data_IF_259469089191
#
_entry.id   IF_259469089191
#
_cell.length_a   1.000
_cell.length_b   1.000
_cell.length_c   1.000
_cell.angle_alpha   90.00
_cell.angle_beta   90.00
_cell.angle_gamma   90.00
#
_symmetry.space_group_name_H-M   'P 1'
#
loop_
_entity.id
_entity.type
_entity.pdbx_description
1 polymer ?
#
# COMPACT_ATOMS: atom_id res chain seq x y z
N UNK A 1 42.18 23.89 -78.97
CA UNK A 1 42.33 25.02 -77.77
C UNK A 1 40.69 24.48 -77.16
N UNK A 2 41.06 23.56 -76.62
CA UNK A 2 40.21 22.40 -74.98
C UNK A 2 38.91 21.66 -76.05
N UNK A 3 39.10 20.68 -76.18
CA UNK A 3 38.59 19.48 -76.45
C UNK A 3 37.42 18.85 -74.89
N UNK A 4 36.31 19.17 -74.74
CA UNK A 4 35.96 18.39 -73.41
C UNK A 4 34.90 17.41 -73.65
N UNK A 5 35.47 16.54 -73.23
CA UNK A 5 34.49 15.02 -73.79
C UNK A 5 33.27 14.67 -72.75
N UNK A 6 32.07 14.30 -73.72
CA UNK A 6 31.17 13.55 -73.13
C UNK A 6 31.02 13.33 -71.50
N UNK A 7 30.27 13.33 -70.63
CA UNK A 7 30.10 12.82 -69.87
C UNK A 7 29.18 11.27 -69.46
N UNK A 8 30.29 10.52 -69.63
CA UNK A 8 29.33 8.97 -69.30
C UNK A 8 28.80 8.69 -67.70
N UNK A 9 27.50 8.76 -68.08
CA UNK A 9 26.53 8.12 -66.82
C UNK A 9 27.12 7.20 -66.34
N UNK A 10 28.06 6.59 -65.72
CA UNK A 10 28.07 5.18 -64.89
C UNK A 10 26.71 5.27 -63.98
N UNK A 11 26.40 3.58 -64.18
CA UNK A 11 25.07 2.92 -63.18
C UNK A 11 25.64 3.17 -61.83
N UNK A 12 24.76 4.29 -61.30
CA UNK A 12 25.00 3.89 -60.13
C UNK A 12 24.81 3.07 -58.92
N UNK A 13 26.35 2.61 -58.27
CA UNK A 13 25.85 1.29 -57.41
C UNK A 13 25.32 1.27 -56.40
N UNK A 14 23.73 1.22 -56.68
CA UNK A 14 22.80 0.56 -56.15
C UNK A 14 22.73 -0.83 -55.62
N UNK A 15 23.39 -1.23 -54.88
CA UNK A 15 23.41 -2.57 -54.37
C UNK A 15 24.91 -2.64 -52.93
N UNK A 16 24.01 -3.84 -52.09
CA UNK A 16 25.21 -4.12 -51.22
C UNK A 16 25.65 -3.09 -49.99
N UNK A 17 25.05 -1.85 -48.99
CA UNK A 17 25.25 -1.23 -47.61
C UNK A 17 24.06 -2.02 -47.36
N UNK A 18 23.26 -2.67 -47.33
CA UNK A 18 22.10 -2.96 -46.35
C UNK A 18 21.98 -4.49 -45.62
N UNK A 19 23.03 -5.32 -45.98
CA UNK A 19 22.68 -6.73 -45.07
C UNK A 19 23.79 -6.96 -44.55
N UNK A 20 24.42 -5.66 -43.31
CA UNK A 20 25.61 -6.23 -42.19
C UNK A 20 25.57 -5.62 -40.88
N UNK A 21 24.46 -5.59 -40.58
CA UNK A 21 24.41 -5.08 -39.21
C UNK A 21 23.20 -6.18 -38.19
N UNK A 22 22.65 -6.76 -38.78
CA UNK A 22 22.46 -7.90 -37.94
C UNK A 22 22.64 -9.33 -37.97
N UNK A 23 24.00 -9.48 -37.40
CA UNK A 23 24.53 -10.31 -36.85
C UNK A 23 24.92 -10.31 -35.52
N UNK A 24 23.47 -10.54 -34.59
CA UNK A 24 23.09 -10.51 -33.23
C UNK A 24 24.07 -11.72 -33.19
N UNK A 25 25.17 -11.51 -32.49
CA UNK A 25 26.01 -13.14 -31.85
C UNK A 25 24.87 -13.59 -31.00
N UNK A 26 24.65 -14.68 -31.64
CA UNK A 26 23.92 -15.82 -30.69
C UNK A 26 25.19 -16.24 -30.05
N UNK A 27 25.22 -15.43 -28.62
CA UNK A 27 26.03 -16.03 -27.58
C UNK A 27 25.52 -17.68 -27.29
N UNK A 28 26.63 -18.28 -27.79
CA UNK A 28 26.84 -19.80 -27.69
C UNK A 28 26.54 -19.94 -26.06
N UNK A 29 25.44 -19.58 -25.31
CA UNK A 29 25.49 -19.91 -24.04
C UNK A 29 26.17 -21.25 -23.70
N UNK A 30 26.80 -21.53 -23.35
CA UNK A 30 27.28 -23.00 -22.94
C UNK A 30 26.30 -23.66 -21.81
N UNK A 31 25.76 -24.96 -22.31
CA UNK A 31 24.63 -25.87 -21.49
C UNK A 31 24.88 -25.66 -20.17
N UNK A 32 26.59 -25.43 -19.43
CA UNK A 32 26.10 -25.47 -18.34
C UNK A 32 25.59 -23.82 -18.05
N UNK A 33 25.85 -22.90 -18.49
CA UNK A 33 25.04 -21.73 -18.31
C UNK A 33 23.63 -21.63 -18.29
N UNK A 34 23.41 -22.25 -19.07
CA UNK A 34 21.84 -22.23 -19.20
C UNK A 34 21.13 -23.11 -18.24
N UNK A 35 22.27 -24.38 -17.77
CA UNK A 35 21.38 -25.17 -16.78
C UNK A 35 21.47 -24.50 -14.62
N UNK A 36 22.61 -23.57 -15.60
CA UNK A 36 22.91 -22.98 -13.91
C UNK A 36 21.74 -21.63 -13.87
N UNK A 37 21.38 -21.33 -15.12
CA UNK A 37 20.63 -20.09 -15.09
C UNK A 37 19.07 -20.97 -14.88
N UNK A 38 18.79 -21.95 -15.18
CA UNK A 38 17.74 -22.84 -15.00
C UNK A 38 17.36 -23.17 -13.32
N UNK A 39 18.27 -24.28 -12.59
CA UNK A 39 18.38 -24.34 -11.84
C UNK A 39 18.51 -23.24 -10.57
N UNK A 40 19.31 -21.66 -10.47
CA UNK A 40 18.74 -20.34 -10.20
C UNK A 40 17.30 -20.40 -10.17
N UNK A 41 16.56 -20.21 -11.67
CA UNK A 41 15.25 -19.67 -11.56
C UNK A 41 14.15 -20.39 -10.86
N UNK A 42 14.47 -22.06 -11.40
CA UNK A 42 13.69 -22.93 -10.19
C UNK A 42 13.98 -22.69 -8.94
N UNK A 43 14.77 -22.54 -8.37
CA UNK A 43 15.46 -22.47 -6.92
C UNK A 43 14.93 -20.94 -6.73
N UNK A 44 14.57 -19.66 -7.29
CA UNK A 44 13.80 -18.83 -7.12
C UNK A 44 12.32 -18.85 -7.10
N UNK A 45 11.48 -19.71 -8.27
CA UNK A 45 10.65 -19.39 -8.54
C UNK A 45 9.67 -20.47 -7.09
N UNK A 46 10.63 -21.90 -6.48
CA UNK A 46 10.29 -22.57 -5.32
C UNK A 46 10.17 -21.24 -4.29
N UNK A 47 11.31 -20.72 -4.16
CA UNK A 47 11.22 -19.73 -2.57
C UNK A 47 10.42 -18.71 -2.55
N UNK A 48 10.06 -17.97 -3.91
CA UNK A 48 8.31 -17.34 -4.23
C UNK A 48 7.11 -18.40 -3.61
N UNK A 49 7.08 -19.51 -4.33
CA UNK A 49 5.88 -20.39 -3.65
C UNK A 49 5.68 -20.56 -2.21
N UNK A 50 7.02 -20.84 -1.83
CA UNK A 50 6.68 -21.48 -0.58
C UNK A 50 5.92 -20.78 0.38
N UNK A 51 5.85 -19.63 0.24
CA UNK A 51 4.83 -18.82 1.47
C UNK A 51 3.22 -18.57 0.91
N UNK A 52 3.27 -19.27 -0.71
CA UNK A 52 2.20 -19.31 -0.62
C UNK A 52 1.52 -20.35 -0.53
N UNK A 53 2.40 -21.66 -0.40
CA UNK A 53 2.17 -23.48 -0.67
C UNK A 53 1.66 -22.94 1.17
N UNK A 54 2.69 -22.46 2.00
CA UNK A 54 2.11 -22.68 3.79
C UNK A 54 0.43 -21.52 3.32
N UNK A 55 0.64 -20.68 3.19
CA UNK A 55 -0.94 -19.93 3.20
C UNK A 55 -1.89 -21.05 2.63
N UNK A 56 -1.70 -21.57 1.78
CA UNK A 56 -2.81 -22.58 1.31
C UNK A 56 -2.92 -24.04 2.16
N UNK A 57 -1.98 -24.09 3.08
CA UNK A 57 -2.22 -25.17 4.05
C UNK A 57 -2.51 -24.77 5.26
N UNK A 58 -2.43 -23.16 5.62
CA UNK A 58 -3.13 -22.97 7.01
C UNK A 58 -4.48 -22.65 6.75
N UNK A 59 -4.70 -21.73 5.41
CA UNK A 59 -6.29 -22.19 4.90
C UNK A 59 -7.30 -22.75 4.86
N UNK A 60 -6.59 -24.14 5.11
CA UNK A 60 -7.48 -25.36 5.25
C UNK A 60 -8.09 -25.85 6.46
N UNK A 61 -6.97 -25.12 7.88
CA UNK A 61 -6.94 -25.74 9.19
C UNK A 61 -7.64 -24.81 9.68
N UNK A 62 -8.03 -25.37 10.91
CA UNK A 62 -9.10 -24.75 12.11
C UNK A 62 -8.33 -23.89 12.78
N UNK A 63 -8.93 -23.24 13.66
CA UNK A 63 -8.19 -21.92 14.54
C UNK A 63 -7.27 -22.89 15.52
N UNK A 64 -7.57 -23.40 16.10
CA UNK A 64 -6.99 -23.99 17.54
C UNK A 64 -5.60 -25.37 16.37
N UNK A 65 -6.26 -25.81 15.89
CA UNK A 65 -5.32 -26.69 15.20
C UNK A 65 -3.62 -25.82 14.21
N UNK A 66 -3.96 -24.57 14.16
CA UNK A 66 -3.08 -23.68 13.53
C UNK A 66 -1.49 -23.28 14.81
N UNK A 67 -2.08 -23.65 15.81
CA UNK A 67 -1.46 -23.54 16.75
C UNK A 67 -0.74 -25.09 17.67
N UNK A 68 -1.04 -26.10 17.73
CA UNK A 68 -0.84 -27.07 18.10
C UNK A 68 -0.36 -28.20 16.64
N UNK A 69 -0.71 -27.83 15.42
CA UNK A 69 -0.30 -28.98 14.42
C UNK A 69 0.93 -28.51 13.65
N UNK A 70 1.63 -29.36 12.97
CA UNK A 70 2.85 -29.24 12.18
C UNK A 70 2.56 -27.87 10.97
N UNK A 71 3.72 -27.04 11.04
CA UNK A 71 3.22 -25.64 10.26
C UNK A 71 3.52 -26.12 8.68
N UNK A 72 3.69 -27.39 8.41
CA UNK A 72 4.23 -26.97 6.76
C UNK A 72 2.93 -28.54 6.24
N UNK A 73 2.35 -29.17 7.01
CA UNK A 73 1.55 -30.22 6.81
C UNK A 73 0.26 -29.99 6.74
N UNK A 74 -0.96 -30.57 6.40
CA UNK A 74 -2.18 -30.86 6.01
C UNK A 74 -2.45 -31.44 7.77
N UNK A 75 -3.43 -30.88 8.35
CA UNK A 75 -4.30 -31.76 9.25
C UNK A 75 -5.69 -31.98 9.25
N UNK A 76 -6.48 -31.37 9.44
CA UNK A 76 -7.98 -31.29 8.95
C UNK A 76 -8.39 -30.49 7.90
N UNK A 77 -9.41 -31.29 7.04
CA UNK A 77 -9.70 -30.73 6.05
C UNK A 77 -10.99 -30.04 6.12
N UNK A 78 -11.05 -28.48 6.53
CA UNK A 78 -12.03 -27.76 6.95
C UNK A 78 -12.39 -26.62 5.93
N UNK A 79 -12.06 -26.47 4.38
CA UNK A 79 -11.48 -25.38 3.85
C UNK A 79 -13.12 -24.78 3.37
N UNK A 80 -14.08 -25.41 3.52
CA UNK A 80 -15.27 -25.12 3.16
C UNK A 80 -15.99 -24.22 4.03
N UNK A 81 -15.57 -24.92 5.17
CA UNK A 81 -16.53 -24.16 6.58
C UNK A 81 -16.32 -23.27 6.65
N UNK A 82 -14.36 -22.93 6.93
CA UNK A 82 -13.88 -21.83 6.86
C UNK A 82 -14.10 -20.59 6.07
N UNK A 83 -14.43 -20.62 4.66
CA UNK A 83 -14.87 -20.15 3.49
C UNK A 83 -16.46 -20.06 3.69
N UNK A 84 -17.20 -20.79 4.28
CA UNK A 84 -18.53 -20.02 4.47
C UNK A 84 -18.45 -19.23 5.67
N UNK A 85 -17.68 -19.30 7.18
CA UNK A 85 -17.98 -18.78 8.37
C UNK A 85 -16.91 -17.54 7.66
N UNK A 86 -15.84 -16.79 6.59
CA UNK A 86 -15.54 -16.08 6.25
C UNK A 86 -16.98 -14.97 5.82
N UNK A 87 -17.31 -15.46 5.24
CA UNK A 87 -18.55 -15.35 4.31
C UNK A 87 -19.37 -14.33 5.18
N UNK A 88 -19.81 -15.35 6.38
CA UNK A 88 -20.94 -15.46 6.90
C UNK A 88 -20.78 -14.45 8.36
N UNK A 89 -19.06 -13.89 8.48
CA UNK A 89 -19.10 -13.08 9.27
C UNK A 89 -19.37 -11.85 9.23
N UNK A 90 -20.32 -11.81 10.81
CA UNK A 90 -21.11 -10.24 11.02
C UNK A 90 -21.87 -9.53 9.39
N UNK A 91 -22.71 -11.18 9.00
CA UNK A 91 -23.36 -10.38 8.04
C UNK A 91 -22.97 -10.35 6.83
N UNK A 92 -21.60 -10.96 6.21
CA UNK A 92 -20.89 -10.20 5.19
C UNK A 92 -20.23 -9.30 4.78
N UNK A 93 -19.46 -8.39 5.91
CA UNK A 93 -19.00 -7.38 6.35
C UNK A 93 -17.44 -7.78 5.57
N UNK A 94 -16.88 -8.63 4.96
CA UNK A 94 -15.53 -9.13 4.91
C UNK A 94 -15.42 -9.14 3.58
N UNK A 95 -17.02 -9.00 2.97
CA UNK A 95 -16.81 -8.81 1.20
C UNK A 95 -17.56 -7.43 0.72
N UNK A 96 -17.52 -6.39 1.72
CA UNK A 96 -17.61 -4.78 1.62
C UNK A 96 -16.18 -4.53 2.02
N UNK A 97 -15.51 -5.36 2.89
CA UNK A 97 -14.05 -4.72 2.69
C UNK A 97 -13.45 -4.83 1.80
N UNK A 98 -13.32 -6.40 0.98
CA UNK A 98 -12.95 -6.34 -0.13
C UNK A 98 -13.01 -5.47 -0.93
N UNK A 99 -14.55 -5.35 -0.82
CA UNK A 99 -15.03 -4.54 -2.57
C UNK A 99 -14.41 -3.41 -2.12
N UNK A 100 -14.45 -2.61 -0.73
CA UNK A 100 -13.74 -1.45 -0.39
C UNK A 100 -12.03 -1.28 -0.94
N UNK A 101 -11.82 -1.86 -0.89
CA UNK A 101 -10.25 -2.21 -0.54
C UNK A 101 -9.85 -2.04 -2.66
N UNK A 102 -10.41 -3.08 -2.75
CA UNK A 102 -10.75 -3.16 -4.57
C UNK A 102 -11.05 -1.65 -5.20
N UNK A 103 -11.94 -1.01 -4.69
CA UNK A 103 -12.56 0.38 -5.49
C UNK A 103 -11.50 1.44 -5.02
N UNK A 104 -10.76 1.20 -3.80
CA UNK A 104 -9.91 2.37 -3.59
C UNK A 104 -8.46 2.06 -4.13
N UNK A 105 -7.70 0.83 -4.35
CA UNK A 105 -6.93 0.61 -5.10
C UNK A 105 -7.03 0.58 -6.50
N UNK A 106 -8.14 0.48 -7.14
CA UNK A 106 -8.58 0.48 -8.61
C UNK A 106 -8.55 1.81 -8.93
N UNK A 107 -9.44 2.43 -8.19
CA UNK A 107 -9.41 4.32 -8.59
C UNK A 107 -7.97 4.87 -8.33
N UNK A 108 -7.45 4.40 -7.35
CA UNK A 108 -6.20 4.82 -7.46
C UNK A 108 -5.45 4.80 -8.10
N UNK A 109 -5.44 3.41 -8.69
CA UNK A 109 -4.22 2.90 -9.50
C UNK A 109 -5.10 3.98 -10.79
N UNK A 110 -5.97 3.58 -10.99
CA UNK A 110 -6.43 4.41 -12.75
C UNK A 110 -6.25 5.64 -12.85
N UNK A 111 -6.61 6.77 -12.06
CA UNK A 111 -6.33 8.00 -11.42
C UNK A 111 -4.41 7.94 -11.34
N UNK A 112 -3.90 7.35 -10.81
CA UNK A 112 -2.25 7.73 -10.62
C UNK A 112 -1.51 7.36 -11.37
N UNK A 113 -2.42 6.07 -12.66
CA UNK A 113 -1.60 5.70 -13.98
C UNK A 113 -2.00 7.24 -15.24
N UNK A 114 -3.18 7.59 -14.87
CA UNK A 114 -3.62 8.49 -16.28
C UNK A 114 -2.60 9.92 -15.69
N UNK A 115 -2.84 10.09 -14.72
CA UNK A 115 -1.93 11.28 -14.35
C UNK A 115 -0.61 10.80 -14.81
N UNK A 116 0.06 9.76 -14.00
CA UNK A 116 1.49 9.66 -15.00
C UNK A 116 1.69 9.43 -16.01
N UNK A 117 0.78 8.90 -16.75
CA UNK A 117 0.89 8.82 -18.34
C UNK A 117 0.98 10.29 -19.08
N UNK A 118 -0.19 10.81 -18.63
CA UNK A 118 0.12 12.74 -18.91
C UNK A 118 1.19 13.15 -18.56
N UNK A 119 1.78 13.36 -17.40
CA UNK A 119 2.97 14.04 -16.99
C UNK A 119 4.30 12.73 -17.95
N UNK A 120 4.25 11.73 -17.85
CA UNK A 120 5.32 11.70 -18.70
C UNK A 120 5.89 11.60 -20.38
N UNK A 121 3.88 11.83 -20.71
CA UNK A 121 3.79 12.31 -22.29
C UNK A 121 3.76 13.52 -22.78
N UNK A 122 3.42 14.79 -21.48
CA UNK A 122 4.56 16.16 -21.93
C UNK A 122 6.13 16.03 -21.59
N UNK A 123 6.46 15.04 -20.45
CA UNK A 123 8.43 15.65 -20.60
C UNK A 123 8.62 14.64 -21.94
N UNK A 124 7.80 13.60 -22.44
CA UNK A 124 8.22 13.17 -23.69
C UNK A 124 8.13 14.28 -24.80
N UNK A 125 7.19 14.76 -25.31
CA UNK A 125 6.74 15.59 -26.52
C UNK A 125 7.41 16.76 -26.27
N UNK A 126 7.24 17.77 -25.17
CA UNK A 126 7.42 19.34 -25.15
C UNK A 126 8.94 18.94 -24.74
N UNK A 127 9.74 20.05 -25.57
CA UNK A 127 11.13 20.20 -25.42
C UNK A 127 11.28 21.84 -24.53
N UNK A 128 10.94 21.70 -23.16
CA UNK A 128 10.96 22.90 -22.37
C UNK A 128 12.32 23.07 -21.56
N UNK A 129 12.75 24.33 -21.17
CA UNK A 129 13.89 24.60 -20.67
C UNK A 129 14.27 24.26 -18.94
N UNK A 130 13.09 23.70 -19.02
CA UNK A 130 13.38 22.76 -17.21
C UNK A 130 13.02 22.13 -17.19
N UNK A 131 12.92 20.94 -17.84
CA UNK A 131 12.45 19.48 -17.85
C UNK A 131 13.29 18.46 -17.43
N UNK A 132 14.50 18.82 -17.12
CA UNK A 132 15.71 18.24 -16.11
C UNK A 132 15.55 18.49 -14.97
N UNK A 133 15.00 19.63 -14.15
CA UNK A 133 14.75 19.87 -13.06
C UNK A 133 13.48 19.22 -12.65
N UNK A 134 12.85 19.28 -13.47
CA UNK A 134 10.86 18.30 -13.55
C UNK A 134 11.54 16.97 -13.26
N UNK A 135 12.40 16.53 -14.40
CA UNK A 135 12.57 15.14 -13.90
C UNK A 135 13.31 14.59 -12.48
N UNK A 136 14.83 15.50 -12.08
CA UNK A 136 14.93 15.38 -10.54
C UNK A 136 14.32 15.11 -9.92
N UNK A 137 12.95 16.37 -9.81
CA UNK A 137 12.19 16.14 -8.65
C UNK A 137 11.34 15.61 -8.26
N UNK A 138 10.68 14.39 -9.85
CA UNK A 138 10.14 13.60 -9.46
C UNK A 138 10.98 12.27 -8.99
N UNK A 139 11.66 12.03 -9.51
CA UNK A 139 12.64 11.39 -9.33
C UNK A 139 13.32 11.41 -7.18
N UNK A 140 13.35 12.47 -7.23
CA UNK A 140 13.93 12.97 -5.35
C UNK A 140 12.22 12.68 -4.94
N UNK A 141 11.06 13.14 -5.03
CA UNK A 141 9.87 12.69 -4.86
C UNK A 141 10.16 11.08 -4.31
N UNK A 142 9.96 10.51 -5.41
CA UNK A 142 9.82 9.02 -5.46
C UNK A 142 11.11 8.63 -4.10
N UNK A 143 12.14 8.87 -3.81
CA UNK A 143 13.48 8.75 -2.70
C UNK A 143 12.64 8.87 -1.70
N UNK A 144 11.51 9.94 -1.43
CA UNK A 144 11.16 10.54 -0.06
C UNK A 144 10.19 9.44 0.63
N UNK A 145 10.83 8.64 1.72
CA UNK A 145 10.47 7.53 2.35
C UNK A 145 9.00 7.79 2.80
N UNK A 146 7.53 6.65 2.26
CA UNK A 146 6.62 6.86 2.73
C UNK A 146 6.13 6.95 3.83
N UNK A 147 6.60 6.24 5.10
CA UNK A 147 6.90 6.54 6.44
C UNK A 147 6.63 8.39 7.05
N UNK A 148 7.94 8.65 6.20
CA UNK A 148 7.84 10.41 6.75
C UNK A 148 6.33 11.37 6.36
N UNK A 149 5.70 10.91 5.15
CA UNK A 149 4.68 11.71 4.97
C UNK A 149 3.82 11.20 5.20
N UNK A 150 3.56 10.16 5.97
CA UNK A 150 2.32 9.55 7.05
C UNK A 150 1.97 10.50 7.96
N UNK A 151 2.78 11.05 8.83
CA UNK A 151 2.83 11.97 9.69
C UNK A 151 1.86 13.38 9.51
N UNK A 152 2.41 14.30 8.31
CA UNK A 152 2.13 14.94 8.11
C UNK A 152 1.08 15.10 7.57
N UNK A 153 0.72 13.98 6.44
CA UNK A 153 -1.07 13.65 6.03
C UNK A 153 -1.86 13.15 7.03
N UNK A 154 -1.34 13.09 8.30
CA UNK A 154 -2.13 12.86 9.25
C UNK A 154 -2.53 14.00 9.94
N UNK A 155 -1.95 14.70 10.28
CA UNK A 155 -2.01 16.02 10.77
C UNK A 155 -2.50 17.07 9.78
N UNK A 156 -2.18 17.14 8.72
CA UNK A 156 -3.12 17.69 7.43
C UNK A 156 -4.71 17.20 7.28
N UNK A 157 -4.79 15.88 7.39
CA UNK A 157 -6.45 15.34 7.89
C UNK A 157 -7.01 15.59 9.18
N UNK A 158 -6.10 15.74 10.01
CA UNK A 158 -6.70 15.98 11.39
C UNK A 158 -7.16 17.37 11.29
N UNK A 159 -6.38 18.37 10.95
CA UNK A 159 -6.83 19.69 10.68
C UNK A 159 -7.94 20.26 10.25
N UNK A 160 -8.23 19.79 9.46
CA UNK A 160 -8.93 19.06 8.27
C UNK A 160 -10.31 18.70 8.76
N UNK A 161 -10.22 18.42 10.46
CA UNK A 161 -11.59 17.42 11.20
C UNK A 161 -12.01 16.35 10.36
N UNK A 162 -11.38 16.01 9.91
CA UNK A 162 -12.29 14.72 8.73
C UNK A 162 -12.02 13.11 9.01
N UNK A 163 -11.29 13.11 10.34
CA UNK A 163 -10.49 11.76 11.02
C UNK A 163 -11.58 10.74 11.05
N UNK A 164 -12.89 10.81 10.98
CA UNK A 164 -13.67 9.97 11.79
C UNK A 164 -15.49 9.69 11.26
N UNK A 165 -15.52 10.52 9.89
CA UNK A 165 -16.96 9.98 9.10
C UNK A 165 -17.16 10.53 8.06
N UNK A 166 -17.95 9.82 7.40
CA UNK A 166 -18.53 10.01 5.82
C UNK A 166 -19.53 11.19 6.04
N UNK A 167 -20.05 12.01 6.75
CA UNK A 167 -20.88 13.08 6.82
C UNK A 167 -20.21 14.40 7.12
N UNK A 168 -19.30 14.97 7.93
CA UNK A 168 -19.00 16.04 8.68
C UNK A 168 -18.88 17.32 7.48
N UNK A 169 -19.36 16.96 6.03
CA UNK A 169 -19.73 17.98 5.29
C UNK A 169 -20.73 19.12 5.51
N UNK A 170 -22.11 18.85 6.70
CA UNK A 170 -22.83 19.30 6.75
C UNK A 170 -22.96 20.27 8.08
N UNK A 171 -22.86 19.94 9.29
CA UNK A 171 -22.64 20.45 10.91
C UNK A 171 -21.92 21.73 10.96
N UNK A 172 -20.55 21.92 10.33
CA UNK A 172 -20.29 23.43 10.56
C UNK A 172 -20.60 24.11 9.39
N UNK A 173 -21.72 24.25 8.80
CA UNK A 173 -22.25 25.32 8.64
C UNK A 173 -23.84 25.91 9.52
N UNK A 174 -24.10 25.15 10.53
CA UNK A 174 -25.22 25.14 11.37
C UNK A 174 -24.76 26.27 12.88
N UNK A 175 -23.32 25.90 12.99
CA UNK A 175 -22.36 26.28 13.97
C UNK A 175 -22.25 27.82 14.02
N UNK A 176 -21.94 28.21 12.85
CA UNK A 176 -21.31 29.89 12.41
C UNK A 176 -22.42 30.38 12.31
N UNK A 177 -23.94 30.76 12.72
CA UNK A 177 -24.63 31.01 12.73
C UNK A 177 -25.07 31.75 14.54
N UNK A 178 -24.49 31.31 15.30
CA UNK A 178 -24.79 32.29 16.73
C UNK A 178 -23.84 32.32 17.13
N UNK A 179 -22.67 33.52 16.67
CA UNK A 179 -22.06 34.37 17.11
C UNK A 179 -22.71 36.21 17.41
N UNK A 180 -22.94 36.32 18.39
CA UNK A 180 -23.40 37.72 18.95
C UNK A 180 -25.19 37.57 18.86
N UNK A 181 -25.62 37.48 20.31
CA UNK A 181 -26.38 38.54 20.92
C UNK A 181 -26.58 37.86 22.72
N UNK A 182 -26.45 38.17 23.47
CA UNK A 182 -26.67 38.20 24.88
C UNK A 182 -26.32 39.20 25.51
N UNK A 183 -26.53 40.41 25.53
CA UNK A 183 -26.41 41.15 26.59
C UNK A 183 -26.87 40.86 27.96
N UNK A 184 -25.64 40.50 29.57
CA UNK A 184 -25.87 40.76 30.88
C UNK A 184 -27.15 40.06 31.15
N UNK A 185 -26.51 38.91 31.74
CA UNK A 185 -26.88 38.77 33.38
C UNK A 185 -25.82 38.10 34.28
N UNK A 186 -25.47 38.49 34.80
CA UNK A 186 -24.77 38.35 35.81
C UNK A 186 -24.04 36.87 37.03
N UNK A 187 -22.77 36.78 37.60
CA UNK A 187 -22.51 35.51 37.78
C UNK A 187 -22.43 34.95 39.25
N UNK A 188 -23.09 33.60 39.56
CA UNK A 188 -22.60 33.05 40.75
C UNK A 188 -23.05 31.34 40.41
N UNK A 189 -21.58 30.57 41.56
CA UNK A 189 -21.84 29.03 41.80
C UNK A 189 -20.86 28.36 41.24
N UNK A 190 -20.09 27.91 41.49
CA UNK A 190 -19.45 27.49 42.14
C UNK A 190 -18.94 26.31 42.00
N UNK A 191 -17.91 25.57 42.04
CA UNK A 191 -17.37 24.24 42.24
C UNK A 191 -17.77 23.28 43.53
N UNK A 192 -17.14 22.71 43.36
CA UNK A 192 -17.35 21.72 44.84
C UNK A 192 -15.98 21.00 44.88
N UNK A 193 -15.16 21.41 45.70
CA UNK A 193 -14.05 20.51 46.54
C UNK A 193 -14.12 19.88 47.51
N UNK A 194 -13.40 18.76 47.19
CA UNK A 194 -13.16 18.05 48.85
C UNK A 194 -14.32 17.44 49.77
N UNK A 195 -14.04 16.21 50.20
CA UNK A 195 -13.74 15.78 50.99
C UNK A 195 -14.84 15.68 52.18
N UNK A 196 -15.90 14.17 52.39
CA UNK A 196 -15.91 14.04 54.46
C UNK A 196 -15.73 12.69 54.30
N UNK A 197 -14.79 11.74 54.89
CA UNK A 197 -15.17 10.75 55.92
C UNK A 197 -16.07 10.30 57.24
N UNK A 198 -17.16 9.77 57.49
CA UNK A 198 -17.46 9.29 58.79
C UNK A 198 -16.81 8.25 59.81
N UNK A 199 -16.35 8.24 60.69
CA UNK A 199 -15.22 7.32 61.77
C UNK A 199 -16.22 5.96 62.00
N UNK A 200 -15.58 4.65 62.60
CA UNK A 200 -16.22 3.66 62.51
C UNK A 200 -16.42 2.97 63.88
N UNK A 201 -16.68 1.48 63.66
CA UNK A 201 -16.42 1.10 65.14
C UNK A 201 -16.72 -0.56 64.54
N UNK A 202 -15.66 -0.90 65.42
CA UNK A 202 -15.64 -3.06 65.87
C UNK A 202 -15.98 -4.30 65.06
N UNK A 203 -15.31 -4.69 64.34
CA UNK A 203 -15.83 -6.62 64.86
C UNK A 203 -14.83 -7.08 63.49
N UNK A 204 -13.96 -8.17 64.38
CA UNK A 204 -12.68 -8.94 63.66
C UNK A 204 -12.84 -9.99 62.55
N UNK A 205 -11.71 -10.47 62.17
CA UNK A 205 -10.72 -11.79 61.71
C UNK A 205 -11.47 -12.61 60.60
N UNK A 206 -11.08 -13.07 59.39
CA UNK A 206 -10.26 -14.06 59.12
C UNK A 206 -10.61 -14.03 57.35
N UNK A 207 -9.09 -14.71 57.24
CA UNK A 207 -8.95 -15.62 55.97
C UNK A 207 -8.97 -14.70 54.66
N UNK A 208 -7.86 -14.68 53.98
CA UNK A 208 -8.17 -15.03 52.14
C UNK A 208 -7.19 -14.37 51.46
N UNK A 209 -5.98 -15.28 51.68
CA UNK A 209 -4.99 -14.84 50.42
C UNK A 209 -5.56 -14.57 48.77
N UNK A 210 -4.46 -13.43 48.02
CA UNK A 210 -4.25 -13.39 47.02
C UNK A 210 -3.48 -14.10 46.61
N UNK A 211 -3.80 -14.60 45.47
CA UNK A 211 -2.18 -15.61 44.81
C UNK A 211 -1.64 -14.19 43.89
N UNK A 212 -0.55 -14.20 43.73
CA UNK A 212 0.52 -13.50 42.49
C UNK A 212 0.52 -14.51 41.42
N UNK A 213 0.89 -13.01 40.41
CA UNK A 213 0.79 -13.71 39.52
C UNK A 213 2.66 -13.87 39.16
N UNK A 214 3.12 -15.39 38.31
CA UNK A 214 4.50 -15.19 38.02
C UNK A 214 4.34 -15.03 37.15
N UNK A 215 5.50 -14.16 36.43
CA UNK A 215 6.37 -13.93 35.33
C UNK A 215 7.38 -15.04 34.82
N UNK A 216 6.85 -16.01 33.89
CA UNK A 216 7.38 -16.84 33.01
C UNK A 216 7.51 -16.66 31.78
#
# INVERSE_FOLDING_TARGET
>A
MSTVAPVESGPQREDTSRSRLTRGGATRESPLSVAAAMILLVGAAVYFLLPVYWLIVNATKTQPDLIDSNGFWFAEWNLGENLSELFARDGGIYLRWALNSLLYAGLGAAVGTLLAAMAGYAMAKYQFRGREALFALVLGGVLVPATALALPLFLLFARVDLTNTFWRCSCRASSARSASTCPGSSPRRRCPTSSSTPPGSTGPASGGSSPRWPSG
#
